data_IF_694133073143
#
_entry.id   IF_694133073143
#
_cell.length_a   1.000
_cell.length_b   1.000
_cell.length_c   1.000
_cell.angle_alpha   90.00
_cell.angle_beta   90.00
_cell.angle_gamma   90.00
#
_symmetry.space_group_name_H-M   'P 1'
#
loop_
_entity.id
_entity.type
_entity.pdbx_description
1 polymer ?
#
# COMPACT_ATOMS: atom_id res chain seq x y z
N UNK A 1 13.55 -10.92 12.85
CA UNK A 1 12.68 -9.42 12.70
C UNK A 1 11.48 -10.24 12.93
N UNK A 2 10.53 -9.43 13.54
CA UNK A 2 9.67 -9.28 13.94
C UNK A 2 8.22 -9.35 12.72
N UNK A 3 7.31 -10.17 12.93
CA UNK A 3 5.72 -9.73 12.39
C UNK A 3 6.07 -8.61 12.51
N UNK A 4 6.08 -7.80 13.80
CA UNK A 4 5.41 -6.66 13.97
C UNK A 4 6.69 -5.51 12.84
N UNK A 5 7.48 -5.97 12.91
CA UNK A 5 8.21 -4.91 12.12
C UNK A 5 7.85 -4.64 10.86
N UNK A 6 7.32 -5.93 10.01
CA UNK A 6 7.07 -5.81 8.75
C UNK A 6 5.79 -5.36 8.50
N UNK A 7 4.90 -5.32 9.62
CA UNK A 7 3.31 -4.78 9.52
C UNK A 7 3.79 -3.52 9.21
N UNK A 8 4.65 -3.04 10.28
CA UNK A 8 4.84 -1.41 10.10
C UNK A 8 5.36 -1.20 8.96
N UNK A 9 6.45 -1.71 8.45
CA UNK A 9 7.32 -0.89 7.24
C UNK A 9 5.88 -1.25 5.84
N UNK A 10 4.90 -2.41 5.77
CA UNK A 10 4.31 -2.61 5.37
C UNK A 10 3.58 -0.99 5.16
N UNK A 11 2.55 -0.75 6.07
CA UNK A 11 2.10 0.09 6.83
C UNK A 11 2.36 1.76 5.89
N UNK A 12 3.72 2.10 6.10
CA UNK A 12 4.74 2.82 5.66
C UNK A 12 4.76 2.83 4.29
N UNK A 13 4.72 1.74 3.53
CA UNK A 13 4.56 1.55 2.33
C UNK A 13 3.53 2.32 1.65
N UNK A 14 2.33 1.56 2.29
CA UNK A 14 1.06 1.66 2.28
C UNK A 14 0.69 3.59 1.98
N UNK A 15 1.30 3.94 3.02
CA UNK A 15 1.19 5.58 2.93
C UNK A 15 1.68 6.36 1.76
N UNK A 16 3.16 5.53 1.45
CA UNK A 16 3.66 6.43 0.81
C UNK A 16 3.17 6.40 -0.78
N UNK A 17 2.54 5.62 -0.81
CA UNK A 17 1.81 4.97 -1.99
C UNK A 17 0.35 5.73 -2.07
N UNK A 18 -0.57 6.07 -1.01
CA UNK A 18 -1.58 7.04 -0.89
C UNK A 18 -1.27 8.51 -1.18
N UNK A 19 0.23 8.74 -0.57
CA UNK A 19 0.71 10.12 -1.34
C UNK A 19 0.69 10.58 -2.87
N UNK A 20 1.55 9.10 -3.33
CA UNK A 20 1.77 9.16 -4.60
C UNK A 20 0.82 9.14 -5.44
N UNK A 21 -0.43 8.33 -5.15
CA UNK A 21 -2.30 8.36 -5.42
C UNK A 21 -2.46 10.21 -5.90
N UNK A 22 -2.41 10.50 -4.63
CA UNK A 22 -2.91 11.66 -4.34
C UNK A 22 -2.52 13.34 -5.45
N UNK A 23 -1.24 12.81 -5.23
CA UNK A 23 -0.06 14.04 -5.19
C UNK A 23 -0.50 13.71 -7.11
N UNK A 24 -0.56 12.59 -7.52
CA UNK A 24 -0.78 12.21 -9.41
C UNK A 24 -2.28 12.53 -10.12
N UNK A 25 -3.33 12.45 -8.74
CA UNK A 25 -4.90 12.56 -9.22
C UNK A 25 -4.89 14.16 -8.91
N UNK A 26 -3.61 15.17 -8.23
CA UNK A 26 -3.81 16.13 -7.88
C UNK A 26 -3.25 17.42 -9.07
N UNK A 27 -2.55 16.61 -9.82
CA UNK A 27 -1.74 17.01 -11.28
C UNK A 27 -3.21 17.04 -12.54
N UNK A 28 -3.16 18.60 -12.86
CA UNK A 28 -3.92 19.16 -14.34
C UNK A 28 -3.55 17.91 -14.89
N UNK A 29 -2.62 17.06 -15.28
CA UNK A 29 -2.48 16.00 -16.16
C UNK A 29 -2.46 14.81 -15.97
N UNK A 30 -3.47 14.17 -15.28
CA UNK A 30 -3.39 12.50 -14.82
C UNK A 30 -2.91 11.44 -15.47
N UNK A 31 -1.72 11.42 -15.08
CA UNK A 31 -1.88 10.12 -16.03
C UNK A 31 -2.43 8.53 -15.43
N UNK A 32 -3.29 8.40 -16.14
CA UNK A 32 -4.30 7.30 -15.66
C UNK A 32 -3.47 6.19 -15.69
N UNK A 33 -2.64 5.81 -16.30
CA UNK A 33 -1.95 4.80 -16.51
C UNK A 33 -1.26 4.58 -15.53
N UNK A 34 -0.37 5.18 -14.91
CA UNK A 34 0.53 6.10 -13.64
C UNK A 34 -0.60 5.47 -12.51
N UNK A 35 -1.45 6.02 -11.80
CA UNK A 35 -2.71 5.82 -10.91
C UNK A 35 -3.45 4.75 -11.03
N UNK A 36 -3.72 3.99 -12.26
CA UNK A 36 -3.69 2.69 -12.41
C UNK A 36 -3.10 1.74 -11.91
N UNK A 37 -1.38 1.48 -12.00
CA UNK A 37 -0.61 0.47 -11.84
C UNK A 37 -0.60 0.92 -9.80
N UNK A 38 -0.22 2.04 -9.59
CA UNK A 38 -0.03 2.89 -8.20
C UNK A 38 -1.30 2.53 -7.52
N UNK A 39 -2.72 1.99 -7.88
CA UNK A 39 -4.16 1.34 -7.23
C UNK A 39 -3.66 -0.10 -7.34
N UNK A 40 -3.15 -1.11 -8.22
CA UNK A 40 -3.08 -2.08 -8.05
C UNK A 40 -1.94 -2.72 -7.33
N UNK A 41 -0.83 -1.74 -7.00
CA UNK A 41 0.80 -1.38 -6.15
C UNK A 41 -0.72 -1.30 -4.36
N UNK A 42 -1.18 -0.59 -4.37
CA UNK A 42 -2.00 -0.26 -3.29
C UNK A 42 -3.11 -1.81 -2.61
N UNK A 43 -3.53 -2.44 -3.54
CA UNK A 43 -3.98 -3.20 -3.14
C UNK A 43 -3.28 -4.11 -2.81
N UNK A 44 -2.00 -5.05 -3.59
CA UNK A 44 -1.23 -5.56 -3.36
C UNK A 44 -0.89 -5.50 -2.01
N UNK A 45 -0.62 -4.67 -1.54
CA UNK A 45 -0.14 -4.05 -0.48
C UNK A 45 -1.01 -4.40 1.04
N UNK A 46 -2.52 -4.16 1.05
CA UNK A 46 -3.27 -4.29 1.39
C UNK A 46 -3.85 -5.17 1.19
N UNK A 47 -3.64 -6.70 0.66
CA UNK A 47 -4.09 -8.12 0.40
C UNK A 47 -2.49 -9.01 1.68
N UNK A 48 -1.12 -8.19 1.11
CA UNK A 48 -0.61 -8.65 2.19
C UNK A 48 -0.09 -8.06 3.40
N UNK A 49 -0.66 -6.93 4.07
CA UNK A 49 -1.20 -6.77 5.49
C UNK A 49 -2.10 -7.48 5.76
N UNK A 50 -3.14 -7.55 5.24
CA UNK A 50 -4.44 -8.66 5.71
C UNK A 50 -4.04 -10.14 5.99
N UNK A 51 -3.33 -10.76 5.10
CA UNK A 51 -2.66 -12.02 5.13
C UNK A 51 -1.71 -12.06 6.59
N UNK A 52 -0.83 -11.20 6.46
CA UNK A 52 -0.18 -10.97 8.19
C UNK A 52 -0.89 -10.69 8.95
N UNK A 53 -1.21 -10.06 8.98
CA UNK A 53 -2.23 -9.75 10.07
C UNK A 53 -3.07 -10.94 10.71
N UNK A 54 -4.24 -11.45 9.60
CA UNK A 54 -4.48 -13.02 10.14
C UNK A 54 -3.35 -14.04 10.22
N UNK A 55 -2.37 -14.08 9.65
CA UNK A 55 -1.44 -15.03 10.38
C UNK A 55 -1.06 -14.94 11.67
N UNK A 56 -0.69 -13.16 12.37
CA UNK A 56 -0.51 -12.75 13.47
C UNK A 56 -1.33 -13.16 14.48
N UNK A 57 -3.09 -13.17 13.87
CA UNK A 57 -4.17 -13.62 14.82
C UNK A 57 -4.08 -15.13 15.15
N UNK A 58 -3.55 -16.15 14.17
CA UNK A 58 -3.71 -17.26 14.66
C UNK A 58 -2.95 -17.91 15.19
N UNK A 59 -2.32 -16.97 15.55
CA UNK A 59 -0.62 -17.29 16.92
C UNK A 59 -1.11 -16.96 17.99
#
# INVERSE_FOLDING_TARGET
>A
MSIATHLIELESRHRVLDRSIDEEMSRPFVDTLRVSALKKQKLHLKEEIERLRTQNQLH
#
